data_IF_304346229463
#
_entry.id   IF_304346229463
#
_cell.length_a   1.000
_cell.length_b   1.000
_cell.length_c   1.000
_cell.angle_alpha   90.00
_cell.angle_beta   90.00
_cell.angle_gamma   90.00
#
_symmetry.space_group_name_H-M   'P 1'
#
loop_
_entity.id
_entity.type
_entity.pdbx_description
1 polymer ?
#
# COMPACT_ATOMS: atom_id res chain seq x y z
N UNK A 1 4.20 2.73 -12.65
CA UNK A 1 3.47 2.03 -11.15
C UNK A 1 4.73 1.32 -10.77
N UNK A 2 4.62 1.18 -8.95
CA UNK A 2 5.51 0.06 -8.52
C UNK A 2 4.61 -1.41 -8.12
N UNK A 3 5.25 -2.30 -8.09
CA UNK A 3 4.82 -3.17 -7.80
C UNK A 3 5.79 -3.42 -6.25
N UNK A 4 4.56 -4.21 -5.35
CA UNK A 4 5.03 -4.62 -3.76
C UNK A 4 4.01 -4.97 -3.15
N UNK A 5 4.45 -5.68 -2.03
CA UNK A 5 3.52 -5.90 -0.72
C UNK A 5 2.97 -5.55 0.15
N UNK A 6 1.87 -5.92 0.54
CA UNK A 6 1.83 -5.21 1.81
C UNK A 6 2.57 -6.59 3.17
N UNK A 7 2.88 -5.16 3.64
CA UNK A 7 3.73 -5.60 4.76
C UNK A 7 2.79 -5.88 5.91
N UNK A 8 1.25 -4.84 6.23
CA UNK A 8 0.74 -5.39 6.97
C UNK A 8 -0.90 -4.09 7.13
N UNK A 9 -1.60 -4.51 7.32
CA UNK A 9 -3.09 -3.65 6.98
C UNK A 9 -3.99 -3.71 7.94
N UNK A 10 -4.41 -2.64 8.60
CA UNK A 10 -5.25 -2.28 9.67
C UNK A 10 -6.83 -1.97 9.10
N UNK A 11 -7.91 -2.87 8.55
CA UNK A 11 -8.92 -2.59 8.45
C UNK A 11 -9.41 -1.39 9.14
N UNK A 12 -9.37 -1.71 10.77
CA UNK A 12 -10.08 -1.02 11.71
C UNK A 12 -10.01 0.54 10.91
N UNK A 13 -8.64 0.70 11.26
CA UNK A 13 -8.32 2.07 11.71
C UNK A 13 -7.94 2.50 9.82
N UNK A 14 -8.15 1.84 8.68
CA UNK A 14 -7.73 2.48 7.54
C UNK A 14 -6.44 2.65 7.38
N UNK A 15 -5.52 2.24 7.74
CA UNK A 15 -4.04 2.54 7.16
C UNK A 15 -2.64 1.36 7.32
N UNK A 16 -1.92 0.85 6.71
CA UNK A 16 -0.81 -0.10 7.20
C UNK A 16 0.11 0.69 6.40
N UNK A 17 1.29 -0.22 5.91
CA UNK A 17 2.19 -0.07 5.49
C UNK A 17 2.76 -1.28 4.16
N UNK A 18 3.17 -0.56 3.26
CA UNK A 18 3.85 -1.70 1.73
C UNK A 18 4.82 -1.55 1.24
N UNK A 19 5.56 -2.56 1.20
CA UNK A 19 7.01 -2.43 0.70
C UNK A 19 7.15 -2.96 -0.66
N UNK A 20 8.19 -1.94 -1.37
CA UNK A 20 8.40 -2.17 -2.77
C UNK A 20 9.11 -3.41 -2.64
N UNK A 21 8.94 -3.93 -4.24
CA UNK A 21 9.93 -4.89 -4.22
C UNK A 21 11.42 -4.69 -4.19
N UNK A 22 12.15 -5.65 -4.43
CA UNK A 22 13.41 -5.51 -3.69
C UNK A 22 14.18 -4.32 -2.35
N UNK A 23 13.16 -3.96 -1.79
CA UNK A 23 13.36 -2.57 -0.82
C UNK A 23 12.81 -3.14 0.54
N UNK A 24 13.23 -4.34 1.24
CA UNK A 24 12.28 -4.30 2.20
C UNK A 24 12.44 -3.95 3.59
N UNK A 25 13.81 -2.79 3.31
CA UNK A 25 13.61 -2.20 4.71
C UNK A 25 13.13 -0.66 4.55
N UNK A 26 12.13 -0.32 3.39
CA UNK A 26 11.44 0.87 3.25
C UNK A 26 10.01 0.81 3.33
N UNK A 27 9.21 1.23 4.45
CA UNK A 27 8.26 1.12 4.23
C UNK A 27 7.36 2.28 4.14
N UNK A 28 5.89 1.99 2.79
CA UNK A 28 5.60 2.70 2.16
C UNK A 28 4.00 3.23 3.12
N UNK A 29 3.80 4.24 3.49
CA UNK A 29 2.54 4.36 4.60
C UNK A 29 1.43 4.22 3.37
N UNK A 30 0.32 3.69 3.52
CA UNK A 30 -1.12 3.01 2.50
C UNK A 30 -2.12 3.33 3.58
N UNK A 31 -2.79 4.61 2.93
CA UNK A 31 -4.28 5.08 3.49
C UNK A 31 -5.73 3.81 3.18
N UNK A 32 -6.51 3.58 3.50
CA UNK A 32 -7.65 3.26 2.54
C UNK A 32 -8.14 4.40 1.61
N UNK A 33 -7.74 5.51 1.91
CA UNK A 33 -8.04 6.67 0.60
C UNK A 33 -7.39 6.19 -0.22
N UNK A 34 -6.16 5.60 -0.70
CA UNK A 34 -5.38 5.79 -1.54
C UNK A 34 -5.55 4.47 -2.44
N UNK A 35 -6.58 3.40 -1.80
CA UNK A 35 -6.61 2.31 -2.18
C UNK A 35 -8.01 2.58 -3.66
N UNK A 36 -7.49 1.91 -4.57
CA UNK A 36 -8.35 2.03 -6.00
C UNK A 36 -8.91 0.44 -6.53
N UNK A 37 -9.77 0.37 -5.28
CA UNK A 37 -10.46 -1.11 -6.08
C UNK A 37 -12.69 -0.94 -5.54
N UNK A 38 -12.77 -1.30 -6.41
CA UNK A 38 -14.17 -1.66 -6.26
C UNK A 38 -14.50 -2.51 -5.07
N UNK A 39 -15.72 -1.75 -4.17
CA UNK A 39 -15.92 -2.55 -3.08
C UNK A 39 -15.30 -2.42 -2.04
N UNK A 40 -14.92 -3.41 -1.05
CA UNK A 40 -14.19 -3.39 -0.13
C UNK A 40 -12.78 -2.90 -0.37
N UNK A 41 -12.66 -2.25 0.54
CA UNK A 41 -11.18 -1.21 0.28
C UNK A 41 -10.13 -1.76 1.93
N UNK A 42 -9.84 -2.81 1.08
CA UNK A 42 -8.88 -3.90 2.46
C UNK A 42 -7.84 -4.59 1.51
N UNK A 43 -6.45 -4.66 2.30
CA UNK A 43 -5.65 -5.29 1.58
C UNK A 43 -5.22 -6.19 3.11
N UNK A 44 -4.42 -7.34 2.42
CA UNK A 44 -3.93 -8.59 3.05
C UNK A 44 -2.33 -8.59 3.29
N UNK A 45 -2.10 -8.80 4.26
CA UNK A 45 -0.81 -9.18 4.85
C UNK A 45 -0.21 -10.08 3.92
N UNK A 46 0.70 -9.51 2.74
CA UNK A 46 1.19 -10.58 2.11
C UNK A 46 1.12 -10.39 0.71
N UNK A 47 -0.32 -9.67 0.27
CA UNK A 47 -0.72 -9.47 -0.95
C UNK A 47 -0.08 -8.76 -1.76
N UNK A 48 0.18 -8.98 -3.31
CA UNK A 48 0.74 -8.05 -4.07
C UNK A 48 -0.07 -7.06 -4.97
N UNK A 49 0.60 -6.12 -4.59
CA UNK A 49 0.03 -5.01 -4.87
C UNK A 49 0.60 -4.74 -6.22
N UNK A 50 0.07 -3.43 -6.76
CA UNK A 50 0.86 -2.13 -7.66
C UNK A 50 0.11 -0.85 -6.74
N UNK A 51 1.27 -0.14 -7.07
CA UNK A 51 1.03 1.44 -6.26
C UNK A 51 1.85 2.36 -7.10
N UNK A 52 1.57 3.54 -7.00
CA UNK A 52 2.52 4.76 -7.14
C UNK A 52 2.83 5.72 -5.52
N UNK A 53 4.21 5.54 -6.08
CA UNK A 53 4.86 6.09 -4.91
C UNK A 53 4.92 7.81 -4.87
N UNK A 54 4.78 8.78 -3.21
CA UNK A 54 4.57 9.89 -3.63
C UNK A 54 5.42 10.44 -2.38
N UNK A 55 6.01 11.77 -2.68
CA UNK A 55 6.38 12.37 -0.96
C UNK A 55 5.83 12.93 -0.10
N UNK A 56 5.27 12.60 0.53
CA UNK A 56 4.34 12.89 1.97
C UNK A 56 4.98 13.63 3.20
N UNK A 57 4.31 14.42 3.94
CA UNK A 57 4.71 15.21 5.21
C UNK A 57 5.74 13.98 6.12
N UNK A 58 4.97 12.57 5.90
CA UNK A 58 5.84 11.85 6.78
C UNK A 58 7.05 10.38 6.37
N UNK A 59 7.26 11.46 4.83
CA UNK A 59 7.84 10.06 3.88
C UNK A 59 7.04 9.87 2.65
N UNK A 60 7.44 8.68 2.20
CA UNK A 60 7.12 7.86 1.42
C UNK A 60 5.52 7.17 1.31
N UNK A 61 4.57 7.40 0.75
CA UNK A 61 3.15 7.03 0.95
C UNK A 61 3.22 6.11 -0.52
N UNK A 62 2.41 5.28 -0.40
CA UNK A 62 1.40 4.78 -1.50
C UNK A 62 0.42 5.39 -1.83
N UNK A 63 0.31 5.20 -3.13
CA UNK A 63 -0.96 5.68 -3.68
C UNK A 63 -1.18 5.33 -4.75
N UNK A 64 -2.70 5.22 -4.99
CA UNK A 64 -2.88 4.57 -6.43
C UNK A 64 -2.97 2.98 -6.10
N UNK A 65 -3.24 2.80 -4.92
CA UNK A 65 -2.88 1.32 -4.98
C UNK A 65 -3.97 0.28 -5.34
N UNK A 66 -3.97 -0.51 -6.11
CA UNK A 66 -4.80 -1.53 -6.37
C UNK A 66 -3.79 -3.17 -6.42
N UNK A 67 -4.87 -3.85 -6.64
CA UNK A 67 -4.28 -5.33 -6.54
C UNK A 67 -3.98 -5.94 -7.80
N UNK A 68 -2.59 -6.65 -7.49
CA UNK A 68 -1.82 -7.10 -8.88
C UNK A 68 -1.88 -8.01 -9.23
N UNK A 69 -3.37 -8.64 -9.02
CA UNK A 69 -3.68 -10.42 -9.45
C UNK A 69 -4.22 -9.97 -10.67
#
# INVERSE_FOLDING_TARGET
MVSGKVKWFNNAKGYGFILADGRDDEDLFAHFSAIQMEGYKSLNEGQVVEFETTKGPKGLQATSIRAAA
#
